data_IF_789113555376
#
_entry.id   IF_789113555376
#
_cell.length_a   1.000
_cell.length_b   1.000
_cell.length_c   1.000
_cell.angle_alpha   90.00
_cell.angle_beta   90.00
_cell.angle_gamma   90.00
#
_symmetry.space_group_name_H-M   'P 1'
#
loop_
_entity.id
_entity.type
_entity.pdbx_description
1 polymer ?
#
# COMPACT_ATOMS: atom_id res chain seq x y z
N UNK A 1 14.67 0.84 2.16
CA UNK A 1 13.41 0.27 2.32
C UNK A 1 12.33 1.04 2.65
N UNK A 2 11.47 1.75 2.56
CA UNK A 2 10.61 2.64 2.95
C UNK A 2 9.02 1.63 3.45
N UNK A 3 8.84 1.12 3.96
CA UNK A 3 7.80 -0.09 4.59
C UNK A 3 6.82 0.35 5.18
N UNK A 4 5.51 0.65 5.78
CA UNK A 4 4.58 0.86 6.47
C UNK A 4 4.33 -0.43 7.30
N UNK A 5 4.49 -0.65 8.83
CA UNK A 5 4.15 -1.72 9.81
C UNK A 5 3.17 -1.42 10.48
N UNK A 6 2.31 -2.18 10.78
CA UNK A 6 1.71 -2.06 12.06
C UNK A 6 1.91 -3.06 13.00
N UNK A 7 1.64 -3.17 14.07
CA UNK A 7 1.75 -3.94 15.27
C UNK A 7 0.21 -4.46 15.03
N UNK A 8 -0.18 -6.13 14.89
CA UNK A 8 -1.00 -6.27 14.93
C UNK A 8 -2.39 -5.95 15.87
N UNK A 9 -2.80 -5.77 17.53
CA UNK A 9 -3.19 -5.16 18.14
C UNK A 9 -3.84 -4.07 17.81
N UNK A 10 -3.04 -3.42 16.28
CA UNK A 10 -3.10 -1.76 15.77
C UNK A 10 -4.21 -1.89 14.47
N UNK A 11 -3.97 -2.92 14.19
CA UNK A 11 -4.43 -3.15 12.82
C UNK A 11 -6.58 -2.31 13.23
N UNK A 12 -6.78 -2.27 11.42
CA UNK A 12 -8.41 -2.12 11.88
C UNK A 12 -8.62 -1.08 12.90
N UNK A 13 -7.75 -0.05 13.62
CA UNK A 13 -8.12 1.04 14.46
C UNK A 13 -8.15 2.42 13.43
N UNK A 14 -8.00 2.19 12.47
CA UNK A 14 -8.02 3.54 11.35
C UNK A 14 -6.46 4.20 11.36
N UNK A 15 -5.68 3.47 12.10
CA UNK A 15 -4.28 4.39 12.51
C UNK A 15 -3.62 4.18 11.08
N UNK A 16 -3.67 2.91 10.14
CA UNK A 16 -3.14 2.84 8.74
C UNK A 16 -3.63 3.55 7.74
N UNK A 17 -4.71 3.61 7.67
CA UNK A 17 -5.75 5.42 6.94
C UNK A 17 -5.12 6.47 7.36
N UNK A 18 -4.61 6.59 8.63
CA UNK A 18 -4.02 8.17 9.06
C UNK A 18 -3.23 8.62 8.70
N UNK A 19 -2.18 7.30 8.76
CA UNK A 19 -0.36 7.35 8.00
C UNK A 19 -0.47 7.57 6.89
N UNK A 20 -1.20 6.36 6.23
CA UNK A 20 -1.11 6.50 4.34
C UNK A 20 -1.59 8.37 4.15
N UNK A 21 -2.48 8.74 4.87
CA UNK A 21 -3.20 10.13 4.51
C UNK A 21 -2.26 11.25 4.52
N UNK A 22 -1.74 10.89 6.21
CA UNK A 22 -0.21 11.77 6.17
C UNK A 22 0.90 11.55 5.30
N UNK A 23 1.31 10.59 4.97
CA UNK A 23 2.03 10.07 4.00
C UNK A 23 1.90 10.98 2.04
N UNK A 24 0.48 11.06 1.58
CA UNK A 24 0.12 11.38 0.55
C UNK A 24 0.27 12.66 1.23
N UNK A 25 -0.67 13.28 1.95
CA UNK A 25 -0.74 15.00 2.10
C UNK A 25 0.94 15.66 2.21
N UNK A 26 1.45 15.41 3.27
CA UNK A 26 2.42 15.94 3.89
C UNK A 26 3.81 15.43 2.63
N UNK A 27 3.80 14.52 2.22
CA UNK A 27 5.13 14.09 2.00
C UNK A 27 4.78 13.59 0.25
N UNK A 28 3.97 13.72 -0.35
CA UNK A 28 3.62 13.16 -1.27
C UNK A 28 3.71 11.79 -2.05
N UNK A 29 3.69 10.95 -1.13
CA UNK A 29 4.15 9.45 -1.38
C UNK A 29 2.74 8.88 -2.19
N UNK A 30 3.08 8.88 -3.57
CA UNK A 30 1.86 8.51 -4.27
C UNK A 30 2.31 7.25 -4.82
N UNK A 31 3.17 6.50 -4.75
CA UNK A 31 3.47 5.08 -4.99
C UNK A 31 3.68 4.18 -3.90
N UNK A 32 3.25 2.98 -3.85
CA UNK A 32 3.49 1.91 -3.39
C UNK A 32 3.71 0.86 -3.56
N UNK A 33 4.25 -0.25 -2.85
CA UNK A 33 4.42 -1.70 -3.35
C UNK A 33 3.54 -2.49 -1.85
N UNK A 34 2.63 -3.39 -2.43
CA UNK A 34 2.29 -4.42 -1.37
C UNK A 34 2.45 -5.93 -2.00
N UNK A 35 2.71 -6.97 -0.96
CA UNK A 35 2.45 -7.92 -1.76
C UNK A 35 1.28 -8.34 -2.01
N UNK A 36 1.13 -9.25 -3.23
CA UNK A 36 -0.51 -9.66 -3.62
C UNK A 36 -0.91 -10.20 -2.45
N UNK A 37 -0.80 -11.43 -1.66
CA UNK A 37 -0.84 -12.26 -0.88
C UNK A 37 -1.78 -11.32 0.51
N UNK A 38 -1.22 -10.12 0.64
CA UNK A 38 -2.05 -9.14 1.58
C UNK A 38 -3.11 -8.65 1.14
N UNK A 39 -4.12 -9.16 1.18
CA UNK A 39 -5.58 -8.76 0.33
C UNK A 39 -6.04 -7.69 1.19
N UNK A 40 -5.83 -7.58 2.77
CA UNK A 40 -6.39 -7.01 3.17
C UNK A 40 -5.90 -5.18 3.22
N UNK A 41 -4.31 -5.37 2.96
CA UNK A 41 -3.39 -4.06 2.79
C UNK A 41 -3.97 -3.82 1.63
N UNK A 42 -3.96 -4.59 0.39
CA UNK A 42 -4.50 -4.37 -1.14
C UNK A 42 -5.96 -3.38 -1.19
N UNK A 43 -7.00 -3.66 -0.38
CA UNK A 43 -8.12 -3.05 -0.50
C UNK A 43 -8.36 -2.20 0.65
N UNK A 44 -7.61 -1.89 1.16
CA UNK A 44 -7.16 -0.25 2.40
C UNK A 44 -6.84 0.59 1.02
N UNK A 45 -5.11 0.26 0.46
CA UNK A 45 -4.93 0.91 -0.68
C UNK A 45 -6.30 1.12 -1.66
N UNK A 46 -7.70 0.58 -1.97
CA UNK A 46 -7.98 0.86 -3.19
C UNK A 46 -9.35 1.85 -2.37
N UNK A 47 -9.62 1.34 -1.48
CA UNK A 47 -10.44 2.43 -0.87
C UNK A 47 -9.66 4.02 -0.59
N UNK A 48 -8.30 3.92 -0.42
CA UNK A 48 -7.68 5.30 -0.65
C UNK A 48 -7.36 6.06 -1.78
N UNK A 49 -8.26 5.40 -3.14
CA UNK A 49 -7.97 5.99 -4.32
C UNK A 49 -6.55 5.31 -4.59
N UNK A 50 -5.57 4.61 -4.19
CA UNK A 50 -4.77 3.39 -5.36
C UNK A 50 -5.08 2.63 -5.95
N UNK A 51 -4.45 2.81 -7.34
CA UNK A 51 -5.03 1.64 -8.24
C UNK A 51 -3.34 0.88 -8.50
N UNK A 52 -3.67 -0.48 -8.84
CA UNK A 52 -2.35 -1.06 -9.61
C UNK A 52 -2.43 -0.98 -10.62
N UNK A 53 -0.89 -0.57 -11.44
CA UNK A 53 -0.33 -0.07 -12.18
C UNK A 53 0.71 -1.14 -13.04
N UNK A 54 1.22 -2.19 -12.13
CA UNK A 54 2.05 -3.08 -12.29
C UNK A 54 2.10 -4.13 -11.35
N UNK A 55 2.24 -5.34 -11.87
CA UNK A 55 2.53 -6.27 -11.04
C UNK A 55 3.99 -6.93 -11.28
N UNK A 56 4.44 -7.69 -10.15
CA UNK A 56 6.16 -8.72 -9.95
C UNK A 56 5.22 -9.50 -9.88
N UNK A 57 5.76 -10.81 -10.75
CA UNK A 57 5.74 -12.14 -9.96
C UNK A 57 6.69 -12.49 -8.50
N UNK A 58 7.91 -11.61 -8.56
CA UNK A 58 9.12 -12.02 -7.66
C UNK A 58 8.89 -10.64 -6.86
N UNK A 59 9.59 -10.84 -5.24
CA UNK A 59 10.27 -9.51 -5.19
C UNK A 59 11.67 -9.35 -5.65
N UNK A 60 11.99 -8.30 -4.63
CA UNK A 60 13.55 -7.53 -4.81
C UNK A 60 14.36 -8.55 -5.08
N UNK A 61 14.35 -9.69 -4.39
CA UNK A 61 15.16 -10.61 -3.68
C UNK A 61 15.21 -11.70 -4.88
N UNK A 62 14.01 -11.75 -5.91
CA UNK A 62 13.94 -13.05 -6.45
C UNK A 62 12.86 -14.50 -6.19
N UNK A 63 12.56 -14.18 -5.10
CA UNK A 63 11.73 -15.24 -4.54
C UNK A 63 10.08 -14.88 -4.83
N UNK A 64 8.89 -16.16 -4.91
CA UNK A 64 7.96 -16.47 -5.66
C UNK A 64 6.84 -15.34 -5.15
N UNK A 65 7.35 -13.62 -4.05
CA UNK A 65 5.89 -13.06 -3.65
C UNK A 65 5.93 -12.33 -4.67
N UNK A 66 4.47 -12.27 -5.13
CA UNK A 66 4.05 -11.36 -5.89
C UNK A 66 3.70 -9.59 -5.52
N UNK A 67 4.55 -8.92 -6.11
CA UNK A 67 4.41 -7.86 -5.48
C UNK A 67 3.76 -6.63 -7.08
N UNK A 68 1.93 -6.17 -6.00
CA UNK A 68 1.55 -5.31 -6.74
C UNK A 68 2.10 -3.29 -6.38
N UNK A 69 2.45 -2.90 -7.59
CA UNK A 69 2.80 -1.43 -7.55
C UNK A 69 1.28 -0.62 -7.82
N UNK A 70 1.07 0.27 -7.11
CA UNK A 70 0.12 0.76 -6.59
C UNK A 70 0.71 2.15 -6.43
N UNK A 71 -0.70 2.99 -7.45
CA UNK A 71 -0.25 4.38 -7.22
C UNK A 71 -1.67 5.03 -7.04
N UNK A 72 -1.12 6.23 -6.28
CA UNK A 72 -2.49 7.27 -5.76
C UNK A 72 -3.14 7.64 -6.90
N UNK A 73 -4.58 8.00 -6.96
CA UNK A 73 -5.29 8.78 -7.97
C UNK A 73 -5.80 9.94 -7.45
N UNK A 74 -5.63 11.22 -7.25
CA UNK A 74 -6.46 12.16 -6.77
C UNK A 74 -7.72 12.40 -7.06
N UNK A 75 -8.15 11.68 -8.23
CA UNK A 75 -9.28 11.78 -8.69
C UNK A 75 -9.99 10.85 -8.47
N UNK A 76 -9.61 10.02 -7.64
CA UNK A 76 -11.27 8.92 -7.43
C UNK A 76 -11.37 8.88 -5.69
N UNK A 77 -11.03 10.04 -5.10
CA UNK A 77 -11.48 10.03 -3.81
C UNK A 77 -12.33 11.33 -3.61
#
# INVERSE_FOLDING_TARGET
>A
MEALFLAPGHIRKGIGKRLIRLAINRYKAFYIDVNEQNAQATDIYRHLGFEVFRRNETDSQGNPFPILCMKFNPNKV
#
